data_IF_377688442104
#
_entry.id   IF_377688442104
#
_cell.length_a   1.000
_cell.length_b   1.000
_cell.length_c   1.000
_cell.angle_alpha   90.00
_cell.angle_beta   90.00
_cell.angle_gamma   90.00
#
_symmetry.space_group_name_H-M   'P 1'
#
loop_
_entity.id
_entity.type
_entity.pdbx_description
1 polymer ?
#
# COMPACT_ATOMS: atom_id res chain seq x y z
N UNK A 1 -22.52 -6.44 12.04
CA UNK A 1 -21.39 -7.31 12.43
C UNK A 1 -20.76 -6.42 11.24
N UNK A 2 -19.24 -6.91 12.39
CA UNK A 2 -18.04 -6.15 11.76
C UNK A 2 -17.45 -7.20 10.70
N UNK A 3 -17.08 -6.36 9.89
CA UNK A 3 -15.89 -7.36 8.92
C UNK A 3 -14.75 -6.49 8.51
N UNK A 4 -13.83 -7.24 8.25
CA UNK A 4 -12.18 -6.52 7.74
C UNK A 4 -12.10 -7.10 6.34
N UNK A 5 -11.92 -6.27 5.79
CA UNK A 5 -11.80 -6.10 3.67
C UNK A 5 -11.12 -5.41 3.57
N UNK A 6 -10.01 -6.13 2.34
CA UNK A 6 -8.76 -5.16 1.78
C UNK A 6 -8.98 -6.18 -0.01
N UNK A 7 -8.73 -5.13 -0.39
CA UNK A 7 -8.67 -5.60 -2.26
C UNK A 7 -7.06 -5.22 -2.97
N UNK A 8 -6.64 -5.91 -3.65
CA UNK A 8 -5.93 -5.97 -4.29
C UNK A 8 -6.26 -5.68 -6.24
N UNK A 9 -5.78 -4.97 -6.70
CA UNK A 9 -6.00 -4.12 -7.92
C UNK A 9 -5.09 -3.80 -8.83
N UNK A 10 -5.63 -3.18 -9.88
CA UNK A 10 -4.57 -2.86 -11.29
C UNK A 10 -4.19 -1.80 -11.12
N UNK A 11 -2.89 -1.61 -11.66
CA UNK A 11 -2.13 -0.25 -11.49
C UNK A 11 -2.59 1.17 -11.72
N UNK A 12 -3.66 1.00 -13.05
CA UNK A 12 -3.82 2.10 -13.93
C UNK A 12 -5.69 2.61 -13.59
N UNK A 13 -6.09 1.65 -13.64
CA UNK A 13 -7.85 1.49 -14.07
C UNK A 13 -8.14 1.52 -12.24
N UNK A 14 -7.73 0.75 -11.57
CA UNK A 14 -8.05 0.38 -9.74
C UNK A 14 -8.98 -0.73 -9.68
N UNK A 15 -9.34 -1.66 -11.13
CA UNK A 15 -9.93 -2.78 -11.14
C UNK A 15 -9.81 -3.72 -10.33
N UNK A 16 -10.64 -3.76 -9.13
CA UNK A 16 -10.43 -4.99 -7.87
C UNK A 16 -10.00 -6.37 -9.01
N UNK A 17 -8.68 -7.01 -8.41
CA UNK A 17 -7.89 -8.21 -8.56
C UNK A 17 -8.26 -9.40 -7.80
N UNK A 18 -8.79 -9.05 -6.30
CA UNK A 18 -8.50 -9.91 -5.43
C UNK A 18 -9.74 -9.32 -4.28
N UNK A 19 -10.08 -9.75 -3.52
CA UNK A 19 -10.87 -9.46 -2.17
C UNK A 19 -10.61 -10.47 -1.43
N UNK A 20 -10.41 -10.15 0.06
CA UNK A 20 -10.06 -10.72 0.84
C UNK A 20 -10.97 -10.08 2.27
N UNK A 21 -11.73 -10.93 2.68
CA UNK A 21 -12.92 -10.53 4.09
C UNK A 21 -13.16 -11.20 4.97
N UNK A 22 -13.02 -11.07 6.33
CA UNK A 22 -13.53 -11.94 7.56
C UNK A 22 -14.09 -11.13 8.29
N UNK A 23 -15.48 -11.91 9.12
CA UNK A 23 -16.23 -11.35 10.08
C UNK A 23 -15.27 -11.76 11.17
N UNK A 24 -15.90 -11.04 12.19
CA UNK A 24 -16.02 -11.34 13.92
C UNK A 24 -15.31 -12.61 14.21
N UNK A 25 -16.30 -13.19 13.49
CA UNK A 25 -16.18 -14.90 14.33
C UNK A 25 -15.36 -15.77 13.49
N UNK A 26 -14.47 -14.95 12.72
CA UNK A 26 -13.14 -15.59 11.57
C UNK A 26 -14.16 -16.30 10.25
N UNK A 27 -14.79 -16.00 9.91
CA UNK A 27 -15.68 -16.81 8.95
C UNK A 27 -15.10 -15.59 7.85
N UNK A 28 -14.62 -16.14 6.67
CA UNK A 28 -13.43 -15.78 5.77
C UNK A 28 -14.17 -16.11 4.17
N UNK A 29 -14.14 -14.72 4.01
CA UNK A 29 -14.14 -15.09 2.35
C UNK A 29 -13.21 -14.83 1.42
N UNK A 30 -12.75 -15.22 0.35
CA UNK A 30 -11.60 -14.93 -0.09
C UNK A 30 -11.89 -15.11 -1.84
N UNK A 31 -11.64 -14.25 -3.05
CA UNK A 31 -11.79 -14.81 -4.46
C UNK A 31 -10.73 -13.83 -5.12
N UNK A 32 -10.16 -14.77 -6.48
CA UNK A 32 -8.98 -13.41 -7.41
C UNK A 32 -10.71 -12.99 -7.91
N UNK A 33 -10.35 -12.22 -8.56
CA UNK A 33 -11.06 -11.04 -9.82
C UNK A 33 -10.62 -10.96 -10.78
N UNK A 34 -11.33 -11.61 -12.11
CA UNK A 34 -11.18 -11.13 -13.17
C UNK A 34 -11.37 -9.68 -13.42
N UNK A 35 -10.00 -8.49 -14.26
CA UNK A 35 -10.67 -7.61 -14.45
C UNK A 35 -11.35 -7.61 -16.11
N UNK A 36 -11.57 -6.25 -16.50
CA UNK A 36 -11.69 -5.92 -17.95
C UNK A 36 -10.72 -6.22 -18.76
N UNK A 37 -9.54 -5.66 -18.02
CA UNK A 37 -8.42 -5.32 -18.80
C UNK A 37 -7.31 -6.43 -18.35
N UNK A 38 -6.81 -7.73 -18.67
CA UNK A 38 -5.44 -8.17 -18.06
C UNK A 38 -4.38 -7.42 -18.34
N UNK A 39 -4.15 -6.50 -19.50
CA UNK A 39 -3.20 -6.27 -19.73
C UNK A 39 -3.10 -4.81 -18.70
N UNK A 40 -3.24 -4.50 -18.03
CA UNK A 40 -3.21 -3.83 -16.84
C UNK A 40 -2.63 -4.46 -15.42
N UNK A 41 -2.15 -5.52 -15.72
CA UNK A 41 -1.05 -6.66 -15.00
C UNK A 41 0.10 -6.07 -15.37
N UNK A 42 0.86 -5.33 -14.18
CA UNK A 42 2.19 -4.68 -14.52
C UNK A 42 3.02 -5.72 -13.41
N UNK A 43 4.31 -6.07 -14.04
CA UNK A 43 5.42 -6.77 -13.04
C UNK A 43 5.39 -6.10 -12.09
N UNK A 44 5.21 -4.81 -11.53
CA UNK A 44 5.21 -4.11 -10.36
C UNK A 44 3.98 -4.57 -9.68
N UNK A 45 2.57 -4.72 -10.26
CA UNK A 45 1.52 -5.48 -9.44
C UNK A 45 1.59 -7.06 -9.24
N UNK A 46 2.33 -8.01 -10.00
CA UNK A 46 2.77 -9.06 -9.92
C UNK A 46 4.02 -9.17 -8.30
N UNK A 47 4.81 -8.44 -9.00
CA UNK A 47 6.17 -8.37 -7.73
C UNK A 47 5.14 -8.11 -6.33
N UNK A 48 4.46 -7.15 -6.42
CA UNK A 48 3.60 -6.83 -4.96
C UNK A 48 2.60 -7.75 -4.40
N UNK A 49 1.72 -8.14 -5.38
CA UNK A 49 0.74 -8.86 -4.99
C UNK A 49 1.15 -10.48 -5.19
N UNK A 50 2.12 -11.02 -6.00
CA UNK A 50 1.96 -12.47 -5.88
C UNK A 50 1.13 -13.10 -7.50
N UNK A 51 0.58 -12.20 -7.28
CA UNK A 51 -1.29 -12.52 -8.98
C UNK A 51 -0.54 -12.69 -10.18
N UNK A 52 -0.60 -14.05 -10.71
CA UNK A 52 -0.05 -13.78 -12.11
C UNK A 52 -1.44 -13.72 -12.95
N UNK A 53 -1.25 -13.10 -14.19
CA UNK A 53 -2.18 -12.32 -15.19
C UNK A 53 -2.94 -14.39 -15.94
N UNK A 54 -1.94 -15.15 -15.54
CA UNK A 54 -2.87 -16.29 -15.96
C UNK A 54 -4.46 -16.69 -14.81
N UNK A 55 -3.70 -16.49 -13.76
CA UNK A 55 -4.69 -16.48 -12.64
C UNK A 55 -5.57 -16.17 -12.32
N UNK A 56 -5.44 -14.97 -13.43
CA UNK A 56 -7.03 -13.94 -13.12
C UNK A 56 -7.60 -14.30 -14.41
N UNK A 57 -7.16 -14.52 -15.61
CA UNK A 57 -8.07 -15.21 -17.16
C UNK A 57 -8.66 -16.27 -16.37
N UNK A 58 -8.39 -17.55 -15.30
CA UNK A 58 -9.50 -18.07 -15.25
C UNK A 58 -10.28 -18.04 -13.77
N UNK A 59 -10.14 -16.79 -13.32
CA UNK A 59 -10.49 -16.51 -12.39
C UNK A 59 -12.37 -15.96 -12.39
N UNK A 60 -12.93 -15.90 -11.53
CA UNK A 60 -14.55 -15.60 -12.00
C UNK A 60 -13.99 -14.00 -12.30
N UNK A 61 -14.89 -13.17 -13.24
CA UNK A 61 -15.49 -12.19 -13.13
C UNK A 61 -15.86 -11.13 -12.15
N UNK A 62 -16.13 -9.90 -11.73
CA UNK A 62 -16.46 -9.13 -10.71
C UNK A 62 -17.77 -9.28 -10.86
N UNK A 63 -18.75 -9.25 -11.53
CA UNK A 63 -20.23 -10.02 -11.34
C UNK A 63 -20.19 -11.07 -10.11
N UNK A 64 -19.91 -11.97 -10.51
CA UNK A 64 -19.69 -13.50 -9.76
C UNK A 64 -19.09 -13.20 -8.57
N UNK A 65 -18.38 -12.91 -8.21
CA UNK A 65 -17.69 -12.40 -7.09
C UNK A 65 -18.57 -11.67 -5.96
N UNK A 66 -18.96 -10.63 -6.42
CA UNK A 66 -19.80 -9.71 -5.93
C UNK A 66 -21.20 -10.12 -5.11
N UNK A 67 -21.80 -10.70 -6.22
CA UNK A 67 -22.85 -12.03 -6.14
C UNK A 67 -22.50 -12.66 -5.17
N UNK A 68 -21.56 -13.56 -5.59
CA UNK A 68 -21.25 -14.68 -3.71
C UNK A 68 -20.75 -14.09 -3.15
N UNK A 69 -20.55 -12.87 -2.70
CA UNK A 69 -19.98 -12.56 -1.47
C UNK A 69 -21.25 -11.70 -0.82
N UNK A 70 -22.52 -10.91 -2.02
CA UNK A 70 -23.80 -11.13 -1.27
C UNK A 70 -24.28 -11.93 -0.64
N UNK A 71 -24.44 -13.20 -0.79
CA UNK A 71 -24.70 -14.57 -0.30
C UNK A 71 -24.04 -15.06 0.98
N UNK A 72 -22.90 -14.65 1.06
CA UNK A 72 -21.78 -15.01 2.30
C UNK A 72 -22.06 -13.64 3.08
N UNK A 73 -22.79 -12.76 3.14
CA UNK A 73 -22.87 -11.43 3.68
C UNK A 73 -24.01 -12.03 4.88
N UNK A 74 -24.01 -11.85 6.38
CA UNK A 74 -25.37 -11.83 7.23
C UNK A 74 -26.15 -10.80 7.17
N UNK A 75 -27.35 -10.85 6.65
CA UNK A 75 -28.67 -10.17 6.13
C UNK A 75 -29.45 -10.07 7.72
N UNK A 76 -29.23 -10.16 8.28
CA UNK A 76 -29.84 -9.96 9.99
C UNK A 76 -29.31 -9.22 10.52
N UNK A 77 -28.21 -8.67 10.23
CA UNK A 77 -27.24 -7.67 11.50
C UNK A 77 -26.81 -6.59 10.13
N UNK A 78 -27.23 -5.61 10.85
CA UNK A 78 -25.96 -3.90 10.11
C UNK A 78 -24.73 -4.26 9.61
N UNK A 79 -24.52 -4.31 8.69
CA UNK A 79 -22.91 -4.69 8.62
C UNK A 79 -22.03 -3.28 8.72
N UNK A 80 -20.47 -3.06 9.47
CA UNK A 80 -19.62 -2.45 8.88
C UNK A 80 -18.36 -3.15 8.31
N UNK A 81 -17.96 -2.11 7.94
CA UNK A 81 -16.67 -3.19 7.01
C UNK A 81 -15.38 -1.96 7.73
N UNK A 82 -14.48 -2.42 7.85
CA UNK A 82 -13.50 -2.07 8.06
C UNK A 82 -12.32 -2.48 6.76
N UNK A 83 -11.54 -1.32 6.50
CA UNK A 83 -10.38 -1.30 5.51
C UNK A 83 -9.46 -0.49 6.39
N UNK A 84 -7.72 -0.67 5.44
CA UNK A 84 -6.78 -0.13 5.82
C UNK A 84 -6.39 0.81 4.74
N UNK A 85 -6.85 2.53 5.32
CA UNK A 85 -6.47 3.28 3.83
C UNK A 85 -7.93 3.77 3.23
N UNK A 86 -7.23 4.57 2.58
CA UNK A 86 -8.64 5.27 1.29
C UNK A 86 -8.59 4.24 0.33
N UNK A 87 -7.75 3.60 -0.19
CA UNK A 87 -7.69 3.32 -1.57
C UNK A 87 -8.70 2.20 -1.65
N UNK A 88 -9.09 1.48 -0.80
CA UNK A 88 -10.30 0.02 -1.09
C UNK A 88 -11.07 1.04 -1.62
N UNK A 89 -12.06 2.21 -0.94
CA UNK A 89 -13.42 3.09 -1.52
C UNK A 89 -12.96 3.24 -3.21
N UNK A 90 -11.62 3.80 -3.29
CA UNK A 90 -11.72 4.34 -4.65
C UNK A 90 -11.62 2.92 -5.32
N UNK A 91 -11.20 1.69 -5.05
CA UNK A 91 -11.27 0.36 -6.00
C UNK A 91 -12.48 -0.07 -6.20
N UNK A 92 -13.29 -0.33 -5.07
CA UNK A 92 -14.90 -0.24 -5.04
C UNK A 92 -15.84 0.72 -6.26
N UNK A 93 -15.13 1.65 -6.49
CA UNK A 93 -15.82 3.15 -7.36
C UNK A 93 -15.32 3.32 -8.38
N UNK A 94 -14.04 2.31 -8.94
CA UNK A 94 -13.59 2.16 -9.90
C UNK A 94 -14.22 0.87 -10.84
N UNK A 95 -13.91 -0.04 -9.64
CA UNK A 95 -14.84 -1.47 -10.46
C UNK A 95 -16.49 -1.67 -10.78
N UNK A 96 -17.38 -0.69 -9.56
CA UNK A 96 -19.06 -0.44 -10.14
C UNK A 96 -19.27 -0.33 -11.67
N UNK A 97 -18.41 0.59 -12.34
CA UNK A 97 -18.67 0.84 -13.87
C UNK A 97 -18.87 -0.48 -14.75
N UNK A 98 -18.65 -1.85 -14.09
CA UNK A 98 -18.05 -2.78 -15.01
C UNK A 98 -19.03 -4.47 -14.44
N UNK A 99 -20.05 -3.84 -13.22
CA UNK A 99 -20.77 -4.66 -12.71
C UNK A 99 -21.75 -4.25 -13.86
N UNK A 100 -22.65 -5.68 -14.29
CA UNK A 100 -23.86 -5.95 -14.81
C UNK A 100 -24.84 -6.10 -13.98
N UNK A 101 -24.71 -7.00 -13.21
CA UNK A 101 -25.91 -8.07 -12.19
C UNK A 101 -26.26 -7.14 -11.17
N UNK A 102 -27.23 -6.77 -11.35
CA UNK A 102 -28.31 -6.07 -9.86
C UNK A 102 -27.67 -6.66 -8.55
N UNK A 103 -27.43 -7.78 -8.81
CA UNK A 103 -27.41 -8.46 -7.17
C UNK A 103 -25.42 -7.76 -6.89
N UNK A 104 -24.55 -7.90 -7.98
CA UNK A 104 -23.37 -7.72 -7.52
C UNK A 104 -23.21 -6.18 -7.55
N UNK A 105 -24.09 -5.31 -8.15
CA UNK A 105 -23.98 -3.85 -7.60
C UNK A 105 -24.46 -4.01 -6.04
N UNK A 106 -25.12 -4.69 -5.78
CA UNK A 106 -26.23 -4.37 -4.58
C UNK A 106 -24.99 -4.86 -3.31
N UNK A 107 -24.64 -5.61 -3.85
CA UNK A 107 -23.04 -7.04 -2.74
C UNK A 107 -21.79 -5.32 -2.64
N UNK A 108 -21.31 -4.65 -4.29
CA UNK A 108 -20.58 -3.69 -3.72
C UNK A 108 -21.04 -2.42 -3.00
N UNK A 109 -22.15 -2.16 -3.53
CA UNK A 109 -22.85 -1.14 -2.77
C UNK A 109 -22.79 -1.03 -0.96
N UNK A 110 -23.15 -2.20 -0.46
CA UNK A 110 -23.29 -2.15 0.69
C UNK A 110 -22.12 -2.42 1.52
N UNK A 111 -20.79 -2.89 0.67
CA UNK A 111 -19.55 -2.28 1.56
C UNK A 111 -19.41 -0.71 1.55
N UNK A 112 -19.49 -0.54 0.14
CA UNK A 112 -18.97 1.00 -0.29
C UNK A 112 -19.63 1.96 0.70
N UNK A 113 -21.47 1.46 1.30
CA UNK A 113 -21.86 2.88 1.92
C UNK A 113 -21.31 2.29 3.51
N UNK A 114 -20.95 1.32 3.87
CA UNK A 114 -20.93 1.11 5.44
C UNK A 114 -19.60 1.15 5.36
N UNK A 115 -18.36 0.97 4.68
CA UNK A 115 -16.90 1.16 4.73
C UNK A 115 -16.30 2.23 5.55
N UNK A 116 -15.34 2.15 6.43
CA UNK A 116 -14.84 3.10 7.25
C UNK A 116 -12.97 2.47 7.50
N UNK A 117 -12.09 4.02 7.00
CA UNK A 117 -10.75 3.74 7.16
C UNK A 117 -10.40 3.56 8.77
N UNK A 118 -10.06 2.64 9.39
CA UNK A 118 -9.45 2.26 10.25
C UNK A 118 -8.26 2.74 10.37
N UNK A 119 -7.29 3.09 8.93
CA UNK A 119 -6.27 3.75 9.32
C UNK A 119 -6.51 5.31 9.61
N UNK A 120 -7.52 5.98 9.29
CA UNK A 120 -7.84 6.82 9.65
C UNK A 120 -8.44 7.29 11.30
N UNK A 121 -9.10 6.58 11.33
CA UNK A 121 -9.24 6.03 13.15
C UNK A 121 -8.15 6.29 13.68
N UNK A 122 -7.14 5.46 13.46
CA UNK A 122 -5.85 5.33 14.60
C UNK A 122 -5.31 6.77 14.38
N UNK A 123 -5.17 7.40 13.42
CA UNK A 123 -4.55 8.53 12.63
C UNK A 123 -5.37 9.84 13.44
N UNK A 124 -6.68 9.82 13.78
CA UNK A 124 -7.68 10.80 14.79
C UNK A 124 -7.25 10.14 15.92
N UNK A 125 -7.06 9.07 16.56
CA UNK A 125 -6.91 8.79 17.84
C UNK A 125 -5.54 9.60 18.44
N UNK A 126 -4.76 9.06 17.62
CA UNK A 126 -3.16 9.40 18.18
C UNK A 126 -2.74 10.90 17.83
N UNK A 127 -3.70 11.49 17.06
CA UNK A 127 -3.31 12.77 16.61
C UNK A 127 -2.06 12.89 15.61
N UNK A 128 -1.78 12.28 14.69
CA UNK A 128 -0.80 11.62 13.40
C UNK A 128 -1.09 12.39 12.31
N UNK A 129 0.28 13.43 12.11
CA UNK A 129 0.39 13.93 10.69
C UNK A 129 -0.36 13.29 9.82
N UNK A 130 0.51 12.12 9.37
CA UNK A 130 -0.28 11.01 8.27
C UNK A 130 -0.22 9.72 9.07
N UNK A 131 -1.31 8.82 8.14
CA UNK A 131 -1.51 7.24 8.76
C UNK A 131 -0.16 6.68 8.77
N UNK A 132 -0.32 5.26 9.46
CA UNK A 132 0.67 4.62 10.12
C UNK A 132 0.43 3.20 8.74
N UNK A 133 1.35 2.91 8.05
CA UNK A 133 1.37 1.55 7.62
C UNK A 133 0.74 0.37 8.44
N UNK A 134 -0.23 -0.65 7.82
CA UNK A 134 -0.68 -1.45 8.63
C UNK A 134 0.19 -2.35 9.26
N UNK A 135 1.25 -2.83 8.55
CA UNK A 135 2.81 -3.50 9.27
C UNK A 135 3.44 -2.71 10.56
N UNK A 136 3.21 -1.73 10.34
CA UNK A 136 4.00 -1.08 11.60
C UNK A 136 2.84 -1.29 12.73
N UNK A 137 1.50 -1.01 12.72
CA UNK A 137 0.52 -1.49 13.72
C UNK A 137 0.75 -3.20 14.05
N UNK A 138 0.70 -3.74 13.20
CA UNK A 138 0.60 -4.88 13.85
C UNK A 138 2.30 -5.14 14.26
N UNK A 139 3.30 -4.58 13.81
CA UNK A 139 4.57 -4.73 14.29
C UNK A 139 4.75 -4.53 15.78
N UNK A 140 3.55 -3.54 15.76
CA UNK A 140 4.14 -2.75 17.66
C UNK A 140 3.00 -4.01 18.78
N UNK A 141 1.67 -4.28 18.21
CA UNK A 141 1.53 -4.96 18.41
C UNK A 141 2.03 -6.64 19.09
N UNK A 142 2.63 -7.22 17.70
CA UNK A 142 3.41 -8.54 18.10
C UNK A 142 4.74 -8.19 18.91
N UNK A 143 5.29 -6.97 19.15
CA UNK A 143 6.38 -6.86 19.64
C UNK A 143 7.66 -7.32 18.84
N UNK A 144 7.04 -7.78 17.06
CA UNK A 144 8.33 -7.55 16.00
C UNK A 144 7.78 -7.31 14.90
N UNK A 145 9.05 -7.47 13.97
CA UNK A 145 9.23 -6.76 12.70
C UNK A 145 8.12 -7.47 12.11
N UNK A 146 6.93 -7.20 10.70
CA UNK A 146 6.29 -7.97 10.21
C UNK A 146 6.60 -7.59 8.93
N UNK A 147 6.35 -8.40 7.65
CA UNK A 147 6.08 -8.17 6.21
C UNK A 147 4.88 -8.43 6.06
N UNK A 148 4.35 -7.18 5.47
CA UNK A 148 3.09 -7.72 4.58
C UNK A 148 2.97 -8.48 3.09
N UNK A 149 2.53 -9.11 3.20
CA UNK A 149 2.40 -10.21 1.87
C UNK A 149 1.39 -9.60 0.92
N UNK A 150 0.77 -8.42 0.88
CA UNK A 150 -0.17 -7.46 -0.79
C UNK A 150 -0.62 -8.95 -0.50
N UNK A 151 -1.43 -9.75 -0.11
CA UNK A 151 -2.66 -10.49 -0.23
C UNK A 151 -3.61 -10.35 0.46
N UNK A 152 -4.93 -9.84 -0.24
CA UNK A 152 -6.20 -9.32 0.05
C UNK A 152 -7.11 -9.97 2.00
N UNK A 153 -6.84 -11.69 1.36
CA UNK A 153 -7.47 -11.76 2.95
C UNK A 153 -5.93 -11.67 4.48
N UNK A 154 -5.10 -11.76 4.04
CA UNK A 154 -4.09 -12.20 5.09
C UNK A 154 -4.10 -10.21 5.35
N UNK A 155 -3.93 -9.10 4.90
CA UNK A 155 -4.12 -7.89 4.80
C UNK A 155 -5.43 -7.99 5.74
N UNK A 156 -6.59 -8.27 5.57
CA UNK A 156 -7.70 -8.12 6.21
C UNK A 156 -7.88 -9.08 7.69
N UNK A 157 -7.02 -10.30 7.97
CA UNK A 157 -6.95 -10.91 8.94
C UNK A 157 -6.20 -10.18 9.54
N UNK A 158 -4.84 -9.59 9.68
CA UNK A 158 -3.98 -8.84 10.25
C UNK A 158 -4.58 -7.09 10.07
N UNK A 159 -5.60 -6.72 9.71
CA UNK A 159 -6.52 -5.37 9.95
C UNK A 159 -7.15 -6.15 11.44
N UNK A 160 -8.10 -7.38 11.51
CA UNK A 160 -8.77 -7.67 12.23
C UNK A 160 -8.01 -7.90 13.84
N UNK A 161 -6.68 -8.34 13.39
CA UNK A 161 -5.99 -8.77 15.12
C UNK A 161 -6.25 -7.29 15.42
N UNK A 162 -5.47 -5.93 14.71
CA UNK A 162 -5.26 -5.43 15.49
C UNK A 162 -6.36 -4.78 15.67
N UNK A 163 -7.75 -4.39 15.14
CA UNK A 163 -8.68 -4.11 15.80
C UNK A 163 -8.86 -4.45 17.28
N UNK A 164 -8.93 -6.27 17.11
CA UNK A 164 -9.08 -7.00 18.52
C UNK A 164 -8.30 -6.48 19.36
N UNK A 165 -6.82 -6.47 19.50
CA UNK A 165 -5.89 -5.71 20.33
C UNK A 165 -5.97 -4.55 20.92
N UNK A 166 -6.57 -3.46 19.78
CA UNK A 166 -6.94 -2.29 20.23
C UNK A 166 -8.22 -1.99 20.98
N UNK A 167 -9.52 -2.95 21.13
CA UNK A 167 -10.02 -3.09 22.12
C UNK A 167 -10.20 -3.78 23.51
N UNK A 168 -9.12 -5.11 23.18
CA UNK A 168 -8.60 -5.81 24.49
C UNK A 168 -7.19 -5.02 25.24
N UNK A 169 -6.67 -4.45 25.02
CA UNK A 169 -5.86 -3.30 24.99
C UNK A 169 -5.65 -2.19 24.48
N UNK A 170 -6.28 -1.64 25.21
CA UNK A 170 -6.70 0.26 25.03
C UNK A 170 -5.61 0.89 24.62
N UNK A 171 -4.51 1.61 23.99
CA UNK A 171 -3.57 1.87 24.06
C UNK A 171 -3.99 3.62 24.20
N UNK A 172 -3.29 4.28 25.49
CA UNK A 172 -3.72 5.16 25.79
C UNK A 172 -2.56 6.65 25.33
N UNK A 173 -1.09 6.47 25.06
CA UNK A 173 -0.14 7.06 24.52
C UNK A 173 0.24 6.49 23.32
N UNK A 174 0.50 7.68 22.63
CA UNK A 174 0.75 7.18 21.19
C UNK A 174 2.16 6.41 20.74
N UNK A 175 1.77 4.96 20.61
CA UNK A 175 2.78 4.53 20.07
C UNK A 175 4.15 5.27 18.98
N UNK A 176 3.62 6.07 18.17
CA UNK A 176 4.79 6.38 17.29
C UNK A 176 4.65 7.87 17.34
N UNK A 177 5.54 8.55 18.93
CA UNK A 177 5.54 9.96 18.67
C UNK A 177 5.79 10.26 17.72
N UNK A 178 7.02 10.35 17.09
CA UNK A 178 7.40 10.56 15.26
C UNK A 178 6.93 10.67 14.51
N UNK A 179 5.26 10.51 14.88
CA UNK A 179 4.54 10.43 13.82
C UNK A 179 3.28 11.29 14.49
N UNK A 180 3.41 11.93 15.78
CA UNK A 180 2.19 12.83 16.17
C UNK A 180 2.55 14.68 15.51
N UNK A 181 1.68 14.97 15.36
CA UNK A 181 1.47 16.54 15.15
C UNK A 181 2.27 17.68 16.00
N UNK A 182 3.00 18.37 15.97
CA UNK A 182 4.03 18.98 17.00
C UNK A 182 5.71 18.41 17.69
N UNK A 183 5.24 17.22 17.28
CA UNK A 183 6.47 16.87 17.64
C UNK A 183 7.96 17.03 16.13
N UNK A 184 8.69 17.76 16.68
CA UNK A 184 9.56 18.20 15.45
C UNK A 184 10.85 16.89 15.86
N UNK A 185 10.82 15.89 15.00
CA UNK A 185 11.97 15.59 15.44
C UNK A 185 13.08 15.86 14.44
N UNK A 186 14.57 15.34 15.29
CA UNK A 186 15.81 16.15 14.53
C UNK A 186 15.81 15.40 13.43
N UNK A 187 15.57 16.72 12.29
CA UNK A 187 15.98 16.49 11.07
C UNK A 187 17.10 15.37 10.43
N UNK A 188 16.79 14.26 10.36
CA UNK A 188 17.61 13.13 9.68
C UNK A 188 18.07 13.41 8.61
N UNK A 189 19.33 14.49 7.85
CA UNK A 189 20.30 14.64 6.50
C UNK A 189 19.94 13.12 6.22
N UNK A 190 19.84 12.97 5.19
CA UNK A 190 20.36 11.56 4.23
C UNK A 190 21.07 12.33 3.10
N UNK A 191 22.87 11.77 3.18
CA UNK A 191 23.64 11.74 1.74
C UNK A 191 23.51 10.51 1.34
N UNK A 192 23.48 11.10 -0.51
CA UNK A 192 23.47 10.01 -1.23
C UNK A 192 24.86 10.31 -1.91
N UNK A 193 24.90 8.57 -1.60
CA UNK A 193 26.51 8.12 -2.89
C UNK A 193 26.29 7.62 -3.74
N UNK A 194 26.76 7.94 -5.16
CA UNK A 194 26.66 7.16 -6.28
C UNK A 194 28.16 6.50 -6.48
N UNK A 195 28.77 5.55 -6.69
CA UNK A 195 29.91 4.86 -7.44
C UNK A 195 29.89 4.50 -8.38
N UNK A 196 30.67 4.62 -9.18
CA UNK A 196 31.16 4.40 -10.48
C UNK A 196 32.51 4.19 -11.20
N UNK A 197 33.85 2.72 -11.54
CA UNK A 197 34.59 3.17 -11.95
C UNK A 197 35.26 3.64 -10.75
N UNK A 198 35.63 4.00 -9.98
CA UNK A 198 36.56 4.02 -8.64
C UNK A 198 36.06 5.64 -8.08
N UNK A 199 34.92 6.00 -9.21
CA UNK A 199 34.88 7.73 -8.38
C UNK A 199 33.71 7.52 -7.76
N UNK A 200 33.83 8.24 -6.85
CA UNK A 200 32.72 8.24 -5.59
C UNK A 200 31.94 9.99 -5.66
N UNK A 201 30.89 9.83 -6.12
CA UNK A 201 29.67 11.40 -5.87
C UNK A 201 29.09 11.25 -4.60
N UNK A 202 28.79 12.86 -3.64
CA UNK A 202 28.42 12.97 -2.63
C UNK A 202 27.29 13.94 -2.91
N UNK A 203 26.04 13.54 -2.45
CA UNK A 203 25.04 14.77 -2.56
C UNK A 203 23.78 15.08 -1.33
N UNK A 204 24.07 16.16 -1.12
CA UNK A 204 23.35 16.09 0.04
C UNK A 204 22.03 15.85 0.24
N UNK A 205 21.15 15.49 -0.56
CA UNK A 205 19.85 15.05 -1.34
C UNK A 205 19.72 14.52 -2.51
N UNK A 206 18.93 13.70 -2.53
CA UNK A 206 17.79 13.07 -3.53
C UNK A 206 17.76 13.97 -4.67
N UNK A 207 17.26 14.86 -4.40
CA UNK A 207 17.16 16.38 -5.11
C UNK A 207 18.35 16.76 -5.86
N UNK A 208 19.23 16.73 -5.39
CA UNK A 208 20.88 17.00 -6.05
C UNK A 208 21.20 16.42 -6.63
N UNK A 209 20.90 15.08 -5.80
CA UNK A 209 21.46 13.52 -6.80
C UNK A 209 20.74 13.60 -8.14
N UNK A 210 19.02 13.88 -7.94
CA UNK A 210 18.47 13.58 -9.02
C UNK A 210 18.82 15.18 -10.32
N UNK A 211 18.66 16.15 -10.08
CA UNK A 211 19.42 17.08 -11.04
C UNK A 211 20.78 16.67 -11.43
N UNK A 212 21.65 15.91 -10.86
CA UNK A 212 23.14 16.00 -11.38
C UNK A 212 22.69 15.01 -12.59
N UNK A 213 21.90 13.31 -12.20
CA UNK A 213 21.79 12.68 -13.04
C UNK A 213 20.76 13.21 -14.72
N UNK A 214 20.01 14.09 -14.38
CA UNK A 214 19.22 14.65 -15.54
C UNK A 214 19.92 15.48 -15.92
N UNK A 215 21.12 16.40 -15.64
CA UNK A 215 21.69 17.42 -16.39
C UNK A 215 23.04 16.38 -17.08
N UNK A 216 23.87 15.74 -16.16
CA UNK A 216 24.97 15.03 -16.98
C UNK A 216 24.79 13.51 -17.61
N UNK A 217 24.11 12.86 -17.18
CA UNK A 217 23.60 11.73 -17.93
C UNK A 217 22.94 11.97 -19.52
N UNK A 218 21.84 12.74 -19.17
CA UNK A 218 21.67 13.41 -20.65
C UNK A 218 22.79 13.73 -21.51
N UNK A 219 23.83 14.52 -20.94
CA UNK A 219 24.95 15.01 -21.91
C UNK A 219 25.87 13.77 -22.60
N UNK A 220 25.48 12.79 -21.89
CA UNK A 220 26.50 11.59 -22.44
C UNK A 220 25.73 10.77 -23.16
N UNK A 221 24.58 11.32 -23.58
CA UNK A 221 23.64 10.12 -24.41
C UNK A 221 23.03 8.95 -23.99
N UNK A 222 23.08 9.09 -22.70
CA UNK A 222 22.31 7.96 -21.83
C UNK A 222 20.66 8.51 -21.95
N UNK A 223 19.67 7.16 -22.61
CA UNK A 223 18.54 7.36 -22.11
C UNK A 223 17.94 7.49 -20.61
N UNK A 224 18.24 8.85 -20.42
CA UNK A 224 17.16 8.96 -18.90
C UNK A 224 15.62 9.03 -19.31
N UNK A 225 14.83 7.72 -19.28
CA UNK A 225 13.36 8.05 -19.90
C UNK A 225 12.53 8.40 -18.80
N UNK A 226 13.02 8.67 -17.69
CA UNK A 226 12.03 9.22 -16.56
C UNK A 226 12.21 10.82 -16.95
N UNK A 227 11.08 11.72 -17.32
CA UNK A 227 10.83 12.95 -17.77
C UNK A 227 10.94 13.85 -16.25
N UNK A 228 10.97 13.44 -15.17
CA UNK A 228 10.23 14.44 -13.88
C UNK A 228 11.48 14.05 -13.09
N UNK A 229 12.13 14.88 -12.12
CA UNK A 229 13.03 15.06 -11.28
C UNK A 229 12.46 14.05 -10.00
N UNK A 230 10.78 13.71 -9.66
CA UNK A 230 10.20 12.81 -8.62
C UNK A 230 10.49 12.15 -8.98
N UNK A 231 10.49 11.04 -10.68
CA UNK A 231 10.85 9.99 -10.35
C UNK A 231 12.30 9.35 -10.58
N UNK A 232 13.20 10.29 -11.33
CA UNK A 232 14.64 10.12 -11.28
C UNK A 232 14.84 9.63 -8.97
N UNK A 233 14.65 10.79 -8.61
CA UNK A 233 14.45 10.64 -7.00
C UNK A 233 14.12 9.44 -6.87
N UNK A 234 12.83 8.94 -7.19
CA UNK A 234 12.25 7.59 -6.59
C UNK A 234 13.57 6.37 -7.19
N UNK A 235 13.58 6.14 -8.75
CA UNK A 235 14.53 5.36 -9.26
C UNK A 235 16.04 5.72 -7.99
N UNK A 236 16.66 6.36 -7.87
CA UNK A 236 17.86 6.27 -7.18
C UNK A 236 17.76 5.65 -5.88
N UNK A 237 16.24 6.08 -4.68
CA UNK A 237 15.93 5.10 -4.01
C UNK A 237 15.88 3.87 -3.84
N UNK A 238 15.42 3.56 -4.89
CA UNK A 238 15.27 2.04 -5.24
C UNK A 238 16.59 1.51 -5.66
N UNK A 239 17.42 2.02 -5.96
CA UNK A 239 18.75 1.13 -6.53
C UNK A 239 19.36 1.34 -5.53
N UNK A 240 19.27 2.52 -4.92
CA UNK A 240 20.24 2.20 -3.10
C UNK A 240 19.74 1.35 -2.18
N UNK A 241 18.12 1.26 -2.03
CA UNK A 241 17.60 -0.28 -0.86
C UNK A 241 17.83 -1.75 -1.63
N UNK A 242 17.70 -1.72 -3.26
CA UNK A 242 17.86 -2.95 -3.51
C UNK A 242 19.39 -3.07 -4.03
N UNK A 243 19.77 -2.37 -3.64
CA UNK A 243 21.67 -2.71 -4.59
C UNK A 243 21.78 -3.05 -5.48
N UNK A 244 20.81 -1.75 -6.42
CA UNK A 244 20.56 -2.24 -7.88
C UNK A 244 21.51 -1.38 -8.61
N UNK A 245 22.35 -1.54 -9.77
CA UNK A 245 22.86 -0.20 -10.65
C UNK A 245 21.76 0.63 -10.73
N UNK A 246 21.45 2.34 -11.50
CA UNK A 246 20.95 2.68 -12.23
C UNK A 246 21.51 4.03 -12.63
N UNK A 247 21.87 4.18 -13.88
CA UNK A 247 22.63 5.33 -14.88
C UNK A 247 23.99 4.90 -14.37
N UNK A 248 24.41 3.30 -14.88
CA UNK A 248 25.58 2.79 -14.24
C UNK A 248 26.16 3.24 -12.90
N UNK A 249 25.51 3.61 -11.79
CA UNK A 249 26.19 4.56 -10.77
C UNK A 249 25.46 3.09 -9.57
N UNK A 250 26.27 2.33 -8.58
CA UNK A 250 25.97 2.00 -7.39
C UNK A 250 25.44 3.24 -6.56
N UNK A 251 24.06 3.08 -6.01
CA UNK A 251 23.73 4.27 -5.08
C UNK A 251 23.69 3.67 -3.86
N UNK A 252 23.77 4.29 -2.47
CA UNK A 252 23.78 4.02 -1.45
C UNK A 252 23.24 5.05 -0.74
N UNK A 253 22.84 5.60 0.61
CA UNK A 253 21.99 6.39 1.58
C UNK A 253 23.10 6.08 2.94
N UNK A 254 23.40 7.19 3.06
CA UNK A 254 24.13 7.99 4.74
C UNK A 254 23.24 8.45 5.24
N UNK A 255 22.46 7.93 6.60
CA UNK A 255 22.05 8.79 7.60
C UNK A 255 22.89 9.49 8.57
N UNK A 256 22.83 10.35 8.50
CA UNK A 256 23.57 11.70 9.55
C UNK A 256 22.63 12.34 10.49
N UNK A 257 22.98 12.61 11.72
CA UNK A 257 22.13 13.59 12.55
C UNK A 257 23.35 14.89 12.47
N UNK A 258 22.85 15.74 12.02
CA UNK A 258 24.00 17.49 12.90
C UNK A 258 23.83 17.21 14.50
N UNK A 259 24.78 17.08 14.75
CA UNK A 259 25.58 17.47 15.78
C UNK A 259 24.11 19.02 16.05
N UNK A 260 23.84 19.48 17.09
CA UNK A 260 23.41 20.47 17.37
C UNK A 260 24.93 21.31 17.92
N UNK A 261 24.87 22.51 17.11
CA UNK A 261 26.08 23.25 17.68
C UNK A 261 24.94 24.61 18.41
#
# INVERSE_FOLDING_TARGET
>A
MIYFIDFEATQFSGEIISMGCVDMNGRQFYSLVRPAALSEMTDFIVELTGIHPEELAAAPTADKVFARFLEWLRHDEVAVFYSYGDSDAHFLDRTLPHLSSFRAQLGLSIIRSALRDYAAEIKKHFALKHSIALKKVVAYYRGKPVEQSHNSLEDALLLKEIYEKSQSEPVTECPFPEYQKGVELPKVRKRVKAVAGGVTLEFATFGKAADWVMTEQMSMGDIVTEKTKSKVCSRIINAAEKNRLYCGYSWSIDNYRQAKD
#
